data_IF_605829711077
#
_entry.id   IF_605829711077
#
_cell.length_a   1.000
_cell.length_b   1.000
_cell.length_c   1.000
_cell.angle_alpha   90.00
_cell.angle_beta   90.00
_cell.angle_gamma   90.00
#
_symmetry.space_group_name_H-M   'P 1'
#
loop_
_entity.id
_entity.type
_entity.pdbx_description
1 polymer ?
#
# COMPACT_ATOMS: atom_id res chain seq x y z
N UNK A 1 4.14 -32.03 29.33
CA UNK A 1 2.69 -31.66 29.15
C UNK A 1 2.53 -30.39 29.89
N UNK A 2 2.42 -29.86 31.22
CA UNK A 2 2.47 -28.67 31.61
C UNK A 2 3.43 -27.81 31.17
N UNK A 3 3.95 -27.79 30.82
CA UNK A 3 5.02 -26.23 30.46
C UNK A 3 4.14 -26.10 28.83
N UNK A 4 3.98 -27.40 28.34
CA UNK A 4 3.38 -26.91 26.90
C UNK A 4 1.83 -26.41 27.09
N UNK A 5 0.75 -26.44 27.83
CA UNK A 5 -0.17 -26.04 28.39
C UNK A 5 -0.26 -24.61 29.05
N UNK A 6 0.80 -24.22 29.64
CA UNK A 6 1.19 -22.88 29.85
C UNK A 6 1.90 -22.22 28.70
N UNK A 7 2.50 -22.73 27.98
CA UNK A 7 2.84 -21.68 27.22
C UNK A 7 2.10 -21.55 26.07
N UNK A 8 0.87 -22.47 25.93
CA UNK A 8 -0.62 -21.98 25.52
C UNK A 8 -1.35 -20.94 25.64
N UNK A 9 -1.60 -21.37 27.31
CA UNK A 9 -2.27 -20.12 28.10
C UNK A 9 -1.78 -18.82 27.94
N UNK A 10 -0.45 -18.70 28.02
CA UNK A 10 0.12 -17.29 27.59
C UNK A 10 -0.19 -16.59 26.11
N UNK A 11 0.10 -17.33 25.34
CA UNK A 11 -0.16 -17.32 23.85
C UNK A 11 -1.87 -16.71 24.05
N UNK A 12 -2.37 -17.84 24.21
CA UNK A 12 -3.49 -17.13 24.41
C UNK A 12 -4.18 -15.85 25.31
N UNK A 13 -3.43 -15.71 26.47
CA UNK A 13 -4.36 -14.62 26.91
C UNK A 13 -3.10 -13.09 25.99
N UNK A 14 -1.82 -13.14 25.73
CA UNK A 14 -1.29 -12.26 24.93
C UNK A 14 -2.32 -11.92 23.47
N UNK A 15 -2.97 -12.72 22.75
CA UNK A 15 -3.43 -12.78 21.64
C UNK A 15 -4.79 -11.95 22.03
N UNK A 16 -5.74 -12.01 22.85
CA UNK A 16 -6.18 -11.99 23.87
C UNK A 16 -6.25 -10.11 24.24
N UNK A 17 -5.00 -9.74 24.52
CA UNK A 17 -4.98 -8.38 25.00
C UNK A 17 -4.86 -7.70 23.74
N UNK A 18 -3.62 -8.65 22.82
CA UNK A 18 -3.61 -7.95 21.16
C UNK A 18 -4.85 -7.34 20.70
N UNK A 19 -6.18 -7.88 20.92
CA UNK A 19 -7.37 -8.17 20.62
C UNK A 19 -7.93 -7.01 20.86
N UNK A 20 -7.81 -6.97 22.56
CA UNK A 20 -8.52 -5.94 23.51
C UNK A 20 -8.58 -4.47 22.65
N UNK A 21 -6.76 -4.38 22.97
CA UNK A 21 -6.13 -3.01 22.25
C UNK A 21 -6.45 -2.66 21.07
N UNK A 22 -6.17 -3.54 19.85
CA UNK A 22 -6.64 -3.51 18.48
C UNK A 22 -7.66 -3.10 18.36
N UNK A 23 -9.20 -3.61 19.46
CA UNK A 23 -10.42 -2.83 19.37
C UNK A 23 -10.64 -1.79 19.77
N UNK A 24 -9.80 -1.18 20.46
CA UNK A 24 -9.43 0.58 21.01
C UNK A 24 -9.04 1.12 19.88
N UNK A 25 -8.00 0.52 19.07
CA UNK A 25 -7.41 1.77 18.23
C UNK A 25 -8.44 1.96 16.79
N UNK A 26 -8.39 3.00 16.04
CA UNK A 26 -8.94 3.74 14.63
C UNK A 26 -8.61 2.97 13.96
N UNK A 27 -9.98 2.26 13.47
CA UNK A 27 -10.03 1.56 12.16
C UNK A 27 -9.31 2.33 10.96
N UNK A 28 -9.64 3.78 10.85
CA UNK A 28 -8.48 4.56 9.85
C UNK A 28 -7.43 5.08 10.35
N UNK A 29 -6.32 5.11 9.22
CA UNK A 29 -4.93 5.42 9.35
C UNK A 29 -5.18 6.65 8.73
N UNK A 30 -3.88 7.89 8.48
CA UNK A 30 -3.06 8.53 7.73
C UNK A 30 -1.71 8.10 7.18
N UNK A 31 -1.02 7.89 6.34
CA UNK A 31 0.72 7.72 6.53
C UNK A 31 0.70 7.91 5.11
N UNK A 32 1.96 8.97 4.89
CA UNK A 32 2.55 9.33 3.33
C UNK A 32 4.04 9.30 3.77
N UNK A 33 4.72 8.87 2.33
CA UNK A 33 6.09 9.03 2.18
C UNK A 33 6.14 9.75 0.93
N UNK A 34 7.33 10.34 0.69
CA UNK A 34 7.93 10.78 -0.75
C UNK A 34 9.19 10.64 -1.00
N UNK A 35 9.54 10.90 -2.46
CA UNK A 35 11.10 10.25 -2.82
C UNK A 35 10.96 10.81 -4.04
N UNK A 36 12.14 11.30 -4.64
CA UNK A 36 12.83 12.20 -5.38
C UNK A 36 13.70 11.14 -6.67
N UNK A 37 12.58 11.42 -8.14
CA UNK A 37 13.66 10.74 -9.10
C UNK A 37 13.93 11.29 -9.99
N UNK A 38 15.07 11.10 -10.84
CA UNK A 38 15.49 11.30 -11.88
C UNK A 38 14.83 11.29 -13.47
N UNK A 39 13.53 11.53 -13.43
CA UNK A 39 12.65 11.12 -14.30
C UNK A 39 11.77 12.20 -14.56
N UNK A 40 11.43 12.42 -15.49
CA UNK A 40 10.08 13.76 -15.75
C UNK A 40 8.70 13.16 -15.68
N UNK A 41 8.01 14.39 -14.92
CA UNK A 41 6.62 13.76 -14.22
C UNK A 41 6.08 12.90 -15.39
N UNK A 42 6.01 12.87 -16.81
CA UNK A 42 5.19 12.20 -17.97
C UNK A 42 5.66 10.70 -17.65
N UNK A 43 7.45 10.54 -17.55
CA UNK A 43 7.25 9.26 -17.89
C UNK A 43 7.45 7.90 -16.21
N UNK A 44 7.36 9.13 -15.15
CA UNK A 44 6.59 8.46 -13.50
C UNK A 44 5.37 8.06 -13.65
N UNK A 45 5.16 8.98 -14.50
CA UNK A 45 3.29 8.88 -14.28
C UNK A 45 3.11 7.27 -15.19
N UNK A 46 3.47 7.72 -16.45
CA UNK A 46 3.49 6.42 -17.13
C UNK A 46 3.92 5.21 -16.94
N UNK A 47 4.46 5.29 -15.50
CA UNK A 47 5.39 3.43 -15.15
C UNK A 47 4.16 3.30 -14.35
N UNK A 48 3.76 4.57 -12.67
CA UNK A 48 2.89 4.35 -11.99
C UNK A 48 1.19 3.91 -12.73
N UNK A 49 0.76 4.42 -13.80
CA UNK A 49 -0.52 4.15 -14.22
C UNK A 49 -0.27 2.81 -15.27
N UNK A 50 1.12 2.09 -15.51
CA UNK A 50 1.28 1.16 -16.82
C UNK A 50 1.05 -0.09 -15.82
N UNK A 51 1.21 -1.62 -16.34
CA UNK A 51 1.42 -2.60 -15.73
C UNK A 51 2.28 -2.66 -14.54
N UNK A 52 2.28 -3.40 -13.23
CA UNK A 52 2.70 -3.56 -12.40
C UNK A 52 3.56 -4.36 -11.73
N UNK A 53 4.05 -5.22 -12.92
CA UNK A 53 5.08 -6.12 -13.25
C UNK A 53 6.65 -6.15 -12.97
N UNK A 54 6.92 -4.54 -12.60
CA UNK A 54 7.94 -4.34 -11.69
C UNK A 54 7.98 -3.87 -9.90
N UNK A 55 6.84 -4.66 -9.61
CA UNK A 55 6.83 -4.54 -8.44
C UNK A 55 6.85 -5.97 -7.73
N UNK A 56 8.26 -5.93 -6.55
CA UNK A 56 8.59 -7.42 -6.17
C UNK A 56 6.93 -8.21 -5.46
N UNK A 57 6.41 -7.32 -4.78
CA UNK A 57 4.97 -8.07 -4.14
C UNK A 57 3.54 -9.02 -5.24
N UNK A 58 4.06 -7.87 -6.72
CA UNK A 58 3.01 -8.77 -7.61
C UNK A 58 3.53 -9.83 -8.08
N UNK A 59 2.90 -10.78 -8.29
CA UNK A 59 2.95 -12.51 -9.14
C UNK A 59 2.27 -12.21 -10.37
N UNK A 60 1.16 -11.91 -9.97
CA UNK A 60 -0.05 -12.03 -11.59
C UNK A 60 -0.76 -10.45 -11.25
N UNK A 61 -1.60 -10.15 -12.43
CA UNK A 61 -2.44 -8.99 -12.72
C UNK A 61 -2.99 -9.52 -13.89
N UNK A 62 -4.02 -8.49 -13.62
CA UNK A 62 -4.98 -8.49 -15.02
C UNK A 62 -5.92 -7.45 -15.20
N UNK A 63 -6.74 -7.06 -16.16
CA UNK A 63 -7.93 -5.90 -16.48
C UNK A 63 -9.06 -6.59 -15.88
N UNK A 64 -9.96 -5.66 -15.73
CA UNK A 64 -11.40 -5.96 -15.27
C UNK A 64 -12.20 -4.75 -16.39
N UNK A 65 -12.97 -5.46 -16.68
CA UNK A 65 -14.47 -4.39 -17.03
C UNK A 65 -14.30 -3.08 -16.62
N UNK A 66 -14.14 -1.77 -17.35
CA UNK A 66 -14.82 -0.42 -16.53
C UNK A 66 -15.84 -1.30 -15.71
N UNK A 67 -16.14 0.19 -14.38
CA UNK A 67 -17.42 -0.19 -13.76
C UNK A 67 -17.39 1.48 -13.47
N UNK A 68 -18.77 2.09 -13.76
CA UNK A 68 -19.37 3.39 -13.71
C UNK A 68 -18.09 4.34 -14.07
N UNK A 69 -17.57 4.00 -15.66
CA UNK A 69 -16.49 5.21 -16.50
C UNK A 69 -14.76 4.73 -15.56
N UNK A 70 -15.01 3.67 -14.74
CA UNK A 70 -13.05 3.80 -14.18
C UNK A 70 -13.10 2.61 -14.50
N UNK A 71 -12.40 2.71 -14.58
CA UNK A 71 -10.88 1.88 -15.01
C UNK A 71 -10.60 0.47 -13.68
N UNK A 72 -10.62 -0.42 -13.96
CA UNK A 72 -10.07 -1.74 -12.75
C UNK A 72 -9.50 -2.75 -13.23
N UNK A 73 -8.42 -3.07 -12.16
CA UNK A 73 -8.04 -4.22 -12.19
C UNK A 73 -7.77 -5.13 -10.99
N UNK A 74 -6.84 -6.39 -11.41
CA UNK A 74 -6.75 -6.97 -9.98
C UNK A 74 -4.86 -7.65 -10.22
N UNK A 75 -4.38 -7.44 -8.63
CA UNK A 75 -3.01 -7.70 -8.52
C UNK A 75 -3.12 -9.09 -7.64
N UNK A 76 -2.60 -9.94 -7.80
CA UNK A 76 -2.60 -10.94 -7.11
C UNK A 76 -0.88 -11.12 -6.25
N UNK A 77 -0.61 -11.48 -4.97
CA UNK A 77 0.69 -11.53 -4.51
C UNK A 77 1.42 -12.65 -4.39
N UNK A 78 2.39 -13.24 -3.40
CA UNK A 78 2.99 -14.50 -3.51
C UNK A 78 2.28 -15.27 -2.29
N UNK A 79 1.80 -15.22 -2.16
CA UNK A 79 0.20 -16.00 -0.91
C UNK A 79 -1.04 -16.34 -1.50
N UNK A 80 -1.23 -15.95 -3.63
CA UNK A 80 -2.55 -15.99 -4.06
C UNK A 80 -3.60 -14.78 -3.62
N UNK A 81 -3.47 -13.99 -2.43
CA UNK A 81 -4.70 -12.97 -2.46
C UNK A 81 -4.59 -12.21 -3.58
N UNK A 82 -5.94 -12.47 -3.75
CA UNK A 82 -5.93 -10.99 -5.12
C UNK A 82 -6.88 -9.84 -3.95
N UNK A 83 -6.41 -8.98 -4.97
CA UNK A 83 -6.79 -7.18 -4.35
C UNK A 83 -7.82 -6.86 -5.80
N UNK A 84 -8.68 -6.41 -5.73
CA UNK A 84 -8.98 -5.93 -6.83
C UNK A 84 -8.91 -3.83 -6.76
N UNK A 85 -8.23 -3.27 -7.85
CA UNK A 85 -7.87 -1.87 -7.37
C UNK A 85 -9.59 -1.08 -8.83
N UNK A 86 -9.29 0.15 -8.24
CA UNK A 86 -10.17 0.87 -8.85
C UNK A 86 -9.61 2.57 -9.22
N UNK A 87 -8.93 2.96 -10.50
CA UNK A 87 -8.79 4.22 -10.55
C UNK A 87 -9.58 4.66 -10.16
N UNK A 88 -9.55 5.92 -9.26
CA UNK A 88 -10.76 6.97 -8.71
C UNK A 88 -10.57 8.61 -8.95
N UNK A 89 -8.93 8.47 -9.65
CA UNK A 89 -9.02 10.16 -9.98
C UNK A 89 -7.60 9.81 -11.12
N UNK A 90 -7.58 10.49 -11.86
CA UNK A 90 -6.38 10.16 -13.20
C UNK A 90 -6.43 11.48 -14.13
N UNK A 91 -5.32 12.49 -13.15
CA UNK A 91 -5.43 13.93 -13.61
C UNK A 91 -3.39 13.69 -13.92
N UNK A 92 -3.11 13.21 -15.27
CA UNK A 92 -1.92 13.19 -15.79
C UNK A 92 -1.05 14.72 -15.87
N UNK A 93 0.14 14.32 -16.09
CA UNK A 93 1.35 13.66 -15.31
C UNK A 93 1.27 13.96 -13.45
N UNK A 94 0.30 14.82 -13.30
CA UNK A 94 0.26 15.28 -11.79
C UNK A 94 -0.30 14.52 -10.57
N UNK A 95 -1.41 13.89 -10.93
CA UNK A 95 -2.04 12.88 -9.69
C UNK A 95 -2.83 11.51 -10.40
N UNK A 96 -3.22 10.60 -9.76
CA UNK A 96 -3.58 9.47 -9.74
C UNK A 96 -4.07 9.00 -8.29
N UNK A 97 -5.20 8.72 -8.35
CA UNK A 97 -5.50 8.20 -7.15
C UNK A 97 -6.46 6.66 -7.06
N UNK A 98 -5.91 5.42 -6.32
CA UNK A 98 -6.40 4.24 -6.45
C UNK A 98 -6.85 4.00 -5.15
N UNK A 99 -7.96 2.92 -5.49
CA UNK A 99 -8.49 2.76 -4.59
C UNK A 99 -8.87 1.69 -4.35
N UNK A 100 -8.68 0.43 -3.23
CA UNK A 100 -9.42 -0.90 -3.14
C UNK A 100 -11.00 -1.34 -3.01
N UNK A 101 -11.27 -1.87 -3.87
CA UNK A 101 -12.51 -2.11 -4.15
C UNK A 101 -13.49 -3.28 -4.29
N UNK A 102 -12.73 -4.52 -3.58
CA UNK A 102 -12.97 -5.55 -2.97
C UNK A 102 -13.60 -4.96 -1.72
N UNK A 103 -14.73 -5.94 -1.39
CA UNK A 103 -15.70 -5.84 -0.22
C UNK A 103 -15.20 -6.99 0.82
N UNK A 104 -14.65 -7.32 2.13
CA UNK A 104 -14.32 -8.49 2.98
C UNK A 104 -13.42 -8.47 3.11
N UNK A 105 -12.51 -7.79 2.23
CA UNK A 105 -11.14 -7.95 3.01
C UNK A 105 -11.03 -7.37 4.21
N UNK A 106 -10.17 -8.08 5.08
CA UNK A 106 -9.55 -7.42 6.01
C UNK A 106 -9.25 -5.96 6.53
N UNK A 107 -9.35 -5.01 5.25
CA UNK A 107 -8.28 -4.06 5.36
C UNK A 107 -9.11 -3.38 3.70
N UNK A 108 -8.39 -2.19 3.60
CA UNK A 108 -9.28 -1.10 2.52
C UNK A 108 -8.96 0.25 2.42
N UNK A 109 -9.19 1.18 1.58
CA UNK A 109 -8.99 2.60 1.28
C UNK A 109 -7.91 2.99 -0.03
N UNK A 110 -7.69 4.25 -0.11
CA UNK A 110 -7.19 4.65 -0.70
C UNK A 110 -5.61 5.30 -0.95
N UNK A 111 -4.61 4.93 -2.23
CA UNK A 111 -3.59 5.60 -2.65
C UNK A 111 -3.76 6.83 -2.91
N UNK A 112 -3.19 7.72 -2.86
CA UNK A 112 -2.93 8.82 -3.61
C UNK A 112 -0.94 9.21 -4.24
N UNK A 113 -0.97 9.45 -5.44
CA UNK A 113 0.16 9.56 -5.77
C UNK A 113 0.09 11.23 -6.11
N UNK A 114 0.97 11.88 -5.31
CA UNK A 114 1.34 13.49 -6.36
C UNK A 114 2.29 13.50 -6.60
N UNK A 115 2.60 14.03 -7.68
CA UNK A 115 3.87 14.58 -9.14
C UNK A 115 4.12 15.53 -9.06
N UNK A 116 4.87 15.93 -8.46
CA UNK A 116 5.93 17.36 -8.88
C UNK A 116 7.11 17.33 -9.75
N UNK A 117 7.13 18.46 -10.86
CA UNK A 117 8.44 18.75 -11.67
C UNK A 117 9.48 19.04 -10.62
N UNK A 118 10.71 18.37 -10.38
CA UNK A 118 11.53 19.13 -9.99
C UNK A 118 12.50 20.68 -11.04
N UNK A 119 13.04 21.33 -10.18
CA UNK A 119 14.41 21.98 -10.89
C UNK A 119 15.57 20.80 -11.31
N UNK A 120 15.98 21.36 -12.77
CA UNK A 120 17.11 20.28 -13.61
C UNK A 120 16.40 19.34 -14.12
N UNK A 121 14.54 18.72 -14.21
CA UNK A 121 14.02 17.50 -15.20
C UNK A 121 14.06 16.52 -14.33
N UNK A 122 13.55 16.19 -12.73
CA UNK A 122 13.20 14.96 -12.14
C UNK A 122 11.85 15.76 -11.64
N UNK A 123 11.25 14.56 -10.25
CA UNK A 123 9.88 14.44 -10.09
C UNK A 123 9.81 14.14 -8.65
N UNK A 124 9.75 14.51 -7.86
CA UNK A 124 9.29 14.26 -6.52
C UNK A 124 7.51 13.88 -6.34
N UNK A 125 7.81 12.48 -5.85
CA UNK A 125 6.66 11.91 -5.46
C UNK A 125 6.38 11.36 -4.49
N UNK A 126 5.47 11.97 -3.86
CA UNK A 126 4.38 11.78 -2.68
C UNK A 126 3.47 10.89 -2.68
N UNK A 127 3.44 9.99 -2.13
CA UNK A 127 2.67 8.83 -1.65
C UNK A 127 1.70 8.83 -0.64
N UNK A 128 0.11 9.07 -0.48
CA UNK A 128 -0.49 9.44 0.82
C UNK A 128 -1.13 7.89 0.69
N UNK A 129 -1.71 6.98 1.77
CA UNK A 129 -2.34 6.54 2.17
C UNK A 129 -3.66 6.70 2.95
N UNK A 130 -4.76 6.76 2.67
CA UNK A 130 -5.78 6.80 3.43
C UNK A 130 -6.19 5.31 3.87
N UNK A 131 -5.85 4.48 4.41
CA UNK A 131 -6.21 2.91 4.99
C UNK A 131 -7.17 2.83 6.14
N UNK A 132 -7.63 1.60 5.58
CA UNK A 132 -8.62 1.51 7.00
C UNK A 132 -8.00 -0.16 7.15
N UNK A 133 -8.40 -0.76 8.62
CA UNK A 133 -7.74 -1.67 8.70
C UNK A 133 -8.85 -2.96 9.67
N UNK A 134 -10.29 -3.54 9.42
CA UNK A 134 -10.76 -3.70 10.04
C UNK A 134 -10.91 -4.97 10.83
N UNK A 135 -9.96 -5.59 11.22
CA UNK A 135 -9.49 -6.96 11.38
C UNK A 135 -8.86 -5.97 12.94
N UNK A 136 -8.90 -6.51 13.92
CA UNK A 136 -8.26 -5.93 15.20
C UNK A 136 -6.88 -6.46 15.69
N UNK A 137 -6.93 -7.50 15.41
CA UNK A 137 -5.14 -8.37 15.43
C UNK A 137 -4.79 -7.38 14.17
N UNK A 138 -4.82 -7.29 13.25
CA UNK A 138 -4.44 -6.47 11.44
C UNK A 138 -3.84 -5.01 12.47
N UNK A 139 -4.85 -4.47 13.17
CA UNK A 139 -5.04 -3.05 13.87
C UNK A 139 -3.74 -2.63 14.83
N UNK A 140 -3.37 -3.98 15.85
CA UNK A 140 -2.80 -3.93 16.62
C UNK A 140 -1.10 -3.75 16.31
N UNK A 141 -0.84 -5.07 15.28
CA UNK A 141 0.19 -4.88 14.49
C UNK A 141 0.93 -4.57 13.73
N UNK A 142 -0.12 -3.73 13.12
CA UNK A 142 0.45 -2.40 12.38
C UNK A 142 0.80 -0.77 13.25
N UNK A 143 -0.09 -1.00 14.46
CA UNK A 143 0.61 0.03 15.25
C UNK A 143 1.64 -0.09 16.20
N UNK A 144 2.06 -1.10 16.44
CA UNK A 144 2.74 -2.04 16.82
C UNK A 144 4.16 -2.35 16.50
N UNK A 145 4.07 -3.11 15.53
CA UNK A 145 4.78 -3.99 14.48
C UNK A 145 5.39 -3.96 13.64
N UNK A 146 4.59 -3.44 12.51
CA UNK A 146 5.37 -2.95 11.02
C UNK A 146 4.76 -1.19 11.01
N UNK A 147 4.20 -0.64 11.64
CA UNK A 147 4.10 0.45 10.92
C UNK A 147 3.14 1.05 9.68
N UNK A 148 2.55 2.05 9.45
CA UNK A 148 1.81 2.13 8.78
C UNK A 148 2.25 2.62 6.91
N UNK A 149 3.48 2.61 7.19
CA UNK A 149 4.22 3.09 6.30
C UNK A 149 5.29 2.26 4.81
N UNK A 150 5.28 1.29 6.07
CA UNK A 150 5.87 -0.09 5.33
C UNK A 150 5.79 -0.47 3.91
N UNK A 151 4.49 -0.68 3.37
CA UNK A 151 3.97 -0.76 1.86
C UNK A 151 4.62 0.49 1.17
N UNK A 152 4.18 1.77 1.73
CA UNK A 152 4.61 2.82 0.38
C UNK A 152 6.29 2.87 0.57
N UNK A 153 6.84 2.59 1.78
CA UNK A 153 8.25 2.63 1.57
C UNK A 153 9.04 1.52 0.54
N UNK A 154 7.92 -0.03 0.43
CA UNK A 154 8.42 -0.98 -0.46
C UNK A 154 8.38 -0.22 -1.96
N UNK A 155 6.87 0.44 -2.18
CA UNK A 155 6.50 0.20 -3.36
C UNK A 155 7.41 1.83 -4.38
N UNK A 156 7.90 2.42 -3.07
CA UNK A 156 9.25 3.85 -3.61
C UNK A 156 10.19 3.04 -3.69
N UNK A 157 10.78 1.71 -3.06
CA UNK A 157 11.88 0.98 -3.75
C UNK A 157 11.67 0.34 -4.56
N UNK A 158 10.82 -0.06 -4.78
CA UNK A 158 10.66 -1.05 -6.33
C UNK A 158 10.80 -0.15 -7.38
N UNK A 159 9.83 1.28 -7.02
CA UNK A 159 10.17 2.21 -8.13
C UNK A 159 11.48 2.83 -8.50
N UNK A 160 12.19 3.10 -7.75
CA UNK A 160 13.47 2.90 -7.28
C UNK A 160 14.59 2.18 -8.52
N UNK A 161 13.98 1.10 -8.25
CA UNK A 161 14.64 -0.07 -9.05
C UNK A 161 14.27 -0.35 -10.09
N UNK A 162 12.78 0.23 -10.75
CA UNK A 162 12.49 0.08 -12.08
C UNK A 162 13.32 0.95 -13.31
N UNK A 163 13.98 2.49 -12.28
CA UNK A 163 14.20 3.40 -12.98
C UNK A 163 15.67 3.52 -12.55
N UNK A 164 16.48 2.15 -12.18
CA UNK A 164 17.71 2.13 -11.91
C UNK A 164 18.48 3.24 -11.12
N UNK A 165 17.47 3.74 -9.98
CA UNK A 165 18.21 4.51 -9.07
C UNK A 165 17.85 4.00 -7.45
N UNK A 166 18.87 4.39 -6.84
CA UNK A 166 18.30 4.54 -4.93
C UNK A 166 17.90 5.77 -4.67
N UNK A 167 16.71 5.34 -4.03
CA UNK A 167 15.77 6.50 -3.75
C UNK A 167 16.08 6.68 -2.12
N UNK A 168 15.60 8.25 -1.86
CA UNK A 168 15.93 8.54 -0.48
C UNK A 168 14.45 9.04 0.02
N UNK A 169 13.76 8.20 0.84
CA UNK A 169 12.17 8.42 1.82
C UNK A 169 12.16 8.75 2.26
N UNK A 170 11.75 10.03 2.47
CA UNK A 170 11.31 11.16 3.16
C UNK A 170 9.89 10.98 3.90
N UNK A 171 9.85 11.34 5.08
CA UNK A 171 8.62 11.73 5.72
C UNK A 171 7.17 12.55 5.00
#
# INVERSE_FOLDING_TARGET
>A
MKWVLLIVAVLVVAAGIAALIGAMLPVRHHASRRARFRVAPDALYAVLAGPPDWRTGVKSFGELPDQDGRKRWWEEDSHRQKVTFELVEDAPPKRMAVRIADQGLPFGGTWTFDIAPLDGGGSDLRIAEDGEIYNVIFRFMARFVFGYTGSIEGYLRDLGTKFDQRVTIEA
#
